data_IF_464271432883
#
_entry.id   IF_464271432883
#
_cell.length_a   1.000
_cell.length_b   1.000
_cell.length_c   1.000
_cell.angle_alpha   90.00
_cell.angle_beta   90.00
_cell.angle_gamma   90.00
#
_symmetry.space_group_name_H-M   'P 1'
#
loop_
_entity.id
_entity.type
_entity.pdbx_description
1 polymer ?
#
# COMPACT_ATOMS: atom_id res chain seq x y z
N UNK A 1 -11.35 23.67 11.48
CA UNK A 1 -9.78 23.42 11.43
C UNK A 1 -9.86 22.26 11.37
N UNK A 2 -9.66 20.82 10.60
CA UNK A 2 -9.35 19.80 11.65
C UNK A 2 -7.72 20.27 11.93
N UNK A 3 -7.72 19.76 13.60
CA UNK A 3 -5.89 19.61 14.13
C UNK A 3 -5.32 18.64 13.66
N UNK A 4 -4.35 19.29 13.35
CA UNK A 4 -3.45 18.61 12.34
C UNK A 4 -2.83 17.88 13.33
N UNK A 5 -2.53 16.11 12.97
CA UNK A 5 -1.95 15.77 14.58
C UNK A 5 -0.16 15.41 14.23
N UNK A 6 0.36 15.91 15.44
CA UNK A 6 1.77 14.99 15.57
C UNK A 6 2.78 15.59 14.35
N UNK A 7 3.62 17.24 14.58
CA UNK A 7 4.64 17.17 13.87
C UNK A 7 4.46 18.09 12.25
N UNK A 8 3.16 17.78 11.63
CA UNK A 8 2.17 18.61 11.00
C UNK A 8 1.80 19.86 11.19
N UNK A 9 3.42 20.43 10.57
CA UNK A 9 2.84 22.09 10.87
C UNK A 9 1.55 22.85 10.08
N UNK A 10 0.95 23.31 10.92
CA UNK A 10 -0.73 23.80 9.72
C UNK A 10 0.21 25.28 8.52
N UNK A 11 0.54 24.46 7.85
CA UNK A 11 0.82 24.89 6.42
C UNK A 11 -0.68 25.24 5.29
N UNK A 12 -1.19 26.27 5.14
CA UNK A 12 -2.03 26.39 4.42
C UNK A 12 -1.66 25.96 2.90
N UNK A 13 -2.23 24.66 2.67
CA UNK A 13 -2.50 24.27 1.40
C UNK A 13 -2.59 24.73 0.10
N UNK A 14 -2.23 24.83 -0.76
CA UNK A 14 -1.92 25.45 -2.13
C UNK A 14 -3.10 24.62 -2.81
N UNK A 15 -4.23 24.80 -3.56
CA UNK A 15 -4.95 23.84 -4.70
C UNK A 15 -4.14 23.64 -6.26
N UNK A 16 -3.27 25.32 -6.26
CA UNK A 16 -2.47 25.33 -7.49
C UNK A 16 -1.11 24.22 -7.18
N UNK A 17 -1.01 24.42 -6.25
CA UNK A 17 0.28 23.07 -5.92
C UNK A 17 -0.10 21.77 -5.88
N UNK A 18 0.27 20.93 -7.13
CA UNK A 18 -0.23 19.66 -7.75
C UNK A 18 0.59 18.51 -6.88
N UNK A 19 0.76 17.54 -7.08
CA UNK A 19 1.42 16.89 -6.34
C UNK A 19 0.89 15.40 -7.30
N UNK A 20 1.99 15.35 -8.23
CA UNK A 20 1.60 13.95 -9.03
C UNK A 20 2.07 12.99 -9.00
N UNK A 21 0.92 11.77 -8.38
CA UNK A 21 1.57 10.49 -7.76
C UNK A 21 1.35 9.02 -8.87
N UNK A 22 2.35 8.47 -9.02
CA UNK A 22 1.72 7.28 -10.00
C UNK A 22 2.38 5.84 -8.82
N UNK A 23 1.38 5.03 -9.26
CA UNK A 23 1.87 3.82 -8.22
C UNK A 23 2.11 3.03 -8.84
N UNK A 24 3.74 2.26 -8.88
CA UNK A 24 4.47 1.70 -9.68
C UNK A 24 4.77 0.37 -9.02
N UNK A 25 5.38 -0.71 -9.99
CA UNK A 25 5.63 -1.72 -9.80
C UNK A 25 6.91 -1.65 -8.86
N UNK A 26 8.06 -1.17 -9.29
CA UNK A 26 9.24 -0.79 -9.16
C UNK A 26 9.45 0.28 -7.48
N UNK A 27 8.44 0.45 -7.59
CA UNK A 27 8.34 1.55 -5.84
C UNK A 27 6.97 1.99 -5.72
N UNK A 28 6.56 1.44 -4.64
CA UNK A 28 4.64 1.57 -4.21
C UNK A 28 4.21 2.89 -4.64
N UNK A 29 5.08 4.13 -4.46
CA UNK A 29 4.83 5.41 -5.26
C UNK A 29 5.90 5.87 -5.54
N UNK A 30 5.56 6.82 -6.78
CA UNK A 30 6.72 7.86 -7.12
C UNK A 30 5.64 9.12 -7.65
N UNK A 31 6.71 10.05 -7.01
CA UNK A 31 5.39 11.25 -6.84
C UNK A 31 6.52 12.99 -7.50
N UNK A 32 5.80 13.46 -7.99
CA UNK A 32 6.69 14.73 -8.70
C UNK A 32 5.98 15.77 -8.28
N UNK A 33 6.40 16.59 -7.57
CA UNK A 33 6.03 17.92 -7.05
C UNK A 33 6.86 19.57 -7.78
N UNK A 34 6.17 19.86 -8.79
CA UNK A 34 7.52 20.86 -9.51
C UNK A 34 7.75 19.61 -10.14
N UNK A 35 9.42 20.80 -9.72
CA UNK A 35 10.67 20.24 -10.29
C UNK A 35 11.29 18.97 -9.46
N UNK A 36 10.93 18.47 -8.20
CA UNK A 36 10.76 17.63 -7.17
C UNK A 36 10.75 16.13 -7.84
N UNK A 37 11.06 15.02 -7.48
CA UNK A 37 11.09 13.81 -7.53
C UNK A 37 11.21 12.65 -6.57
N UNK A 38 10.10 12.30 -5.90
CA UNK A 38 9.99 11.89 -4.26
C UNK A 38 9.73 9.48 -5.11
N UNK A 39 10.27 9.31 -4.15
CA UNK A 39 10.32 7.68 -4.36
C UNK A 39 9.66 7.26 -2.99
N UNK A 40 8.61 6.57 -2.57
CA UNK A 40 7.56 6.12 -1.56
C UNK A 40 7.82 4.58 -1.76
N UNK A 41 8.50 3.96 -0.70
CA UNK A 41 9.09 2.34 -0.60
C UNK A 41 9.82 1.41 -1.53
N UNK A 42 9.54 0.35 -1.76
CA UNK A 42 10.74 -0.86 -2.02
C UNK A 42 10.02 -1.71 -2.79
N UNK A 43 9.56 -1.92 -4.25
CA UNK A 43 9.00 -3.39 -4.40
C UNK A 43 9.89 -4.45 -4.13
N UNK A 44 10.89 -4.62 -3.66
CA UNK A 44 11.95 -5.73 -3.06
C UNK A 44 11.55 -5.66 -2.17
N UNK A 45 11.72 -4.90 -0.92
CA UNK A 45 11.36 -4.83 0.35
C UNK A 45 10.05 -5.53 0.84
N UNK A 46 9.06 -4.78 0.03
CA UNK A 46 7.53 -5.45 0.51
C UNK A 46 6.96 -6.40 -0.57
N UNK A 47 7.74 -6.90 -1.68
CA UNK A 47 7.33 -8.44 -2.35
C UNK A 47 8.00 -9.37 -1.19
N UNK A 48 9.47 -9.02 -1.32
CA UNK A 48 9.98 -10.01 -0.24
C UNK A 48 9.56 -10.86 0.80
N UNK A 49 9.00 -9.64 1.72
CA UNK A 49 8.58 -10.41 2.90
C UNK A 49 7.14 -10.95 2.78
N UNK A 50 6.37 -10.24 1.59
CA UNK A 50 4.84 -10.93 1.64
C UNK A 50 5.14 -12.26 1.01
N UNK A 51 6.21 -12.64 0.19
CA UNK A 51 6.55 -13.81 -0.61
C UNK A 51 6.78 -14.50 0.03
N UNK A 52 7.61 -14.50 1.53
CA UNK A 52 8.68 -15.52 2.18
C UNK A 52 7.57 -15.86 3.42
N UNK A 53 6.20 -14.78 3.56
CA UNK A 53 4.86 -15.33 4.33
C UNK A 53 4.19 -16.60 3.88
N UNK A 54 3.91 -15.95 2.49
CA UNK A 54 3.74 -16.84 1.57
C UNK A 54 4.23 -18.35 1.39
N UNK A 55 5.53 -18.48 0.93
CA UNK A 55 6.15 -19.59 0.96
C UNK A 55 6.35 -20.21 2.53
N UNK A 56 6.25 -19.71 3.44
CA UNK A 56 6.01 -20.51 5.34
C UNK A 56 3.93 -20.70 4.84
N UNK A 57 3.40 -20.21 4.85
CA UNK A 57 2.17 -20.77 4.27
C UNK A 57 1.85 -22.39 3.72
N UNK A 58 2.70 -22.20 2.21
CA UNK A 58 2.64 -23.04 1.24
C UNK A 58 3.30 -24.12 2.01
N UNK A 59 4.50 -24.28 2.34
CA UNK A 59 4.98 -25.48 3.22
C UNK A 59 4.20 -26.45 4.43
N UNK A 60 3.71 -25.07 4.45
CA UNK A 60 2.71 -25.42 5.83
C UNK A 60 1.36 -26.59 5.36
N UNK A 61 0.58 -25.78 4.33
CA UNK A 61 -0.30 -26.67 3.72
C UNK A 61 -0.18 -27.97 2.98
N UNK A 62 1.43 -27.83 2.41
CA UNK A 62 1.77 -29.10 2.12
C UNK A 62 1.92 -30.32 3.40
N UNK A 63 2.36 -29.68 3.77
CA UNK A 63 2.66 -30.86 5.23
C UNK A 63 1.08 -31.23 5.97
N UNK A 64 0.40 -29.97 5.97
CA UNK A 64 -1.03 -30.49 6.12
C UNK A 64 -1.72 -31.50 5.69
N UNK A 65 -1.50 -31.56 3.84
CA UNK A 65 -2.29 -32.43 3.39
C UNK A 65 -1.78 -33.87 3.60
N UNK A 66 -1.11 -34.04 4.08
CA UNK A 66 -0.25 -35.85 4.58
C UNK A 66 -0.75 -36.06 5.94
N UNK A 67 -1.79 -34.91 6.42
CA UNK A 67 -2.04 -35.54 8.06
C UNK A 67 -3.41 -35.88 8.10
N UNK A 68 -4.16 -37.24 7.95
CA UNK A 68 -5.36 -37.45 7.86
C UNK A 68 -6.02 -37.38 8.86
N UNK A 69 -6.18 -36.50 9.53
CA UNK A 69 -6.99 -36.02 11.24
C UNK A 69 -6.61 -35.92 12.08
N UNK A 70 -6.81 -35.51 13.40
CA UNK A 70 -6.39 -36.11 14.69
C UNK A 70 -6.10 -34.29 15.07
N UNK A 71 -5.32 -34.88 16.71
CA UNK A 71 -4.81 -33.15 17.04
C UNK A 71 -3.62 -32.43 15.97
N UNK A 72 -2.63 -33.01 15.28
CA UNK A 72 -1.60 -32.36 14.15
C UNK A 72 -3.09 -31.49 13.24
N UNK A 73 -3.82 -32.12 12.57
CA UNK A 73 -4.45 -31.16 11.79
C UNK A 73 -4.85 -29.82 11.88
N UNK A 74 -5.68 -29.89 13.70
CA UNK A 74 -5.89 -28.57 14.22
C UNK A 74 -5.10 -27.67 14.48
N UNK A 75 -4.28 -28.43 14.85
CA UNK A 75 -2.87 -27.22 15.01
C UNK A 75 -2.29 -26.59 13.84
N UNK A 76 -2.19 -27.48 13.28
CA UNK A 76 -1.67 -27.06 11.38
C UNK A 76 -2.84 -25.90 10.97
N UNK A 77 -3.86 -26.36 11.04
CA UNK A 77 -5.20 -25.19 10.77
C UNK A 77 -4.99 -24.01 11.61
N UNK A 78 -4.63 -24.05 12.80
CA UNK A 78 -4.31 -22.86 13.50
C UNK A 78 -3.29 -21.81 13.11
N UNK A 79 -2.07 -22.43 12.36
CA UNK A 79 -1.23 -22.08 12.14
C UNK A 79 -0.73 -21.45 10.38
N UNK A 80 -1.86 -21.85 9.90
CA UNK A 80 -2.55 -21.47 8.82
C UNK A 80 -2.98 -20.33 8.58
N UNK A 81 -3.67 -19.93 9.81
CA UNK A 81 -5.00 -18.76 10.04
C UNK A 81 -3.92 -17.79 10.60
N UNK A 82 -2.70 -17.96 11.55
CA UNK A 82 -1.82 -17.26 11.91
C UNK A 82 -0.87 -17.00 10.44
N UNK A 83 -0.76 -17.43 10.02
CA UNK A 83 -0.14 -16.61 8.37
C UNK A 83 -0.38 -16.07 7.61
N UNK A 84 -2.24 -16.49 7.48
CA UNK A 84 -3.39 -15.16 6.61
C UNK A 84 -3.14 -14.16 7.35
N UNK A 85 -3.16 -14.19 8.92
CA UNK A 85 -3.23 -12.87 9.15
C UNK A 85 -2.07 -12.01 9.32
N UNK A 86 -1.08 -13.01 9.59
CA UNK A 86 0.46 -12.23 9.26
C UNK A 86 0.54 -11.62 8.03
N UNK A 87 0.57 -12.05 7.05
CA UNK A 87 0.32 -11.44 5.65
C UNK A 87 -0.66 -10.61 5.44
N UNK A 88 -2.06 -10.44 5.59
CA UNK A 88 -2.69 -9.64 6.16
C UNK A 88 -2.25 -7.82 6.71
N UNK A 89 -1.82 -8.36 7.93
CA UNK A 89 -1.66 -7.35 8.97
C UNK A 89 -0.14 -6.76 8.41
N UNK A 90 0.39 -7.43 7.55
CA UNK A 90 1.96 -6.96 7.38
C UNK A 90 1.96 -5.97 6.12
N UNK A 91 0.60 -6.16 5.27
CA UNK A 91 0.04 -6.09 3.69
C UNK A 91 -0.79 -4.25 4.55
N UNK A 92 -1.27 -4.51 4.86
CA UNK A 92 -2.07 -3.54 5.58
C UNK A 92 -1.19 -2.78 6.25
N UNK A 93 -0.25 -2.62 7.04
CA UNK A 93 0.66 -2.12 7.78
C UNK A 93 1.49 -1.10 6.55
N UNK A 94 2.29 -1.75 5.71
CA UNK A 94 2.90 -1.32 4.15
C UNK A 94 2.18 -0.42 4.06
N UNK A 95 0.54 -0.09 3.45
CA UNK A 95 -0.35 0.52 2.64
C UNK A 95 -0.44 1.98 3.99
N UNK A 96 -0.53 1.25 5.05
CA UNK A 96 -0.86 2.50 5.62
C UNK A 96 0.54 3.72 5.68
N UNK A 97 1.54 2.65 5.98
CA UNK A 97 2.99 3.15 5.82
C UNK A 97 3.01 4.38 4.94
N UNK A 98 2.93 3.89 3.33
CA UNK A 98 2.89 4.33 2.11
C UNK A 98 2.38 5.50 2.04
N UNK A 99 1.13 5.58 2.35
CA UNK A 99 0.05 6.50 2.14
C UNK A 99 0.39 7.24 3.14
N UNK A 100 0.50 7.17 4.46
CA UNK A 100 0.62 8.07 5.56
C UNK A 100 2.14 9.34 4.58
N UNK A 101 3.02 8.31 4.07
CA UNK A 101 4.22 9.46 3.53
C UNK A 101 4.22 9.91 2.53
N UNK A 102 3.37 9.54 1.61
CA UNK A 102 2.50 10.42 0.41
C UNK A 102 1.71 11.59 0.75
N UNK A 103 1.01 11.17 1.93
CA UNK A 103 0.21 12.46 2.22
C UNK A 103 1.16 13.52 3.27
N UNK A 104 2.27 13.29 3.98
CA UNK A 104 3.30 14.02 4.97
C UNK A 104 4.10 14.69 3.30
N UNK A 105 4.69 14.73 2.28
CA UNK A 105 4.87 14.89 1.78
C UNK A 105 4.16 15.93 1.12
N UNK A 106 2.84 15.35 0.58
CA UNK A 106 2.22 17.21 -0.17
C UNK A 106 1.90 17.59 0.84
N UNK A 107 2.08 17.35 2.53
CA UNK A 107 1.66 18.61 3.49
C UNK A 107 2.97 19.10 3.12
N UNK A 108 4.07 18.96 3.14
CA UNK A 108 5.57 19.14 3.12
C UNK A 108 5.69 20.41 1.94
N UNK A 109 5.23 19.97 0.96
CA UNK A 109 5.22 20.55 -0.11
C UNK A 109 4.42 21.91 -0.44
N UNK A 110 2.98 21.94 0.30
CA UNK A 110 2.18 22.33 0.53
C UNK A 110 1.17 22.53 -0.49
N UNK A 111 1.44 21.21 -1.08
CA UNK A 111 0.20 20.13 -2.32
C UNK A 111 -1.18 20.05 -2.06
N UNK A 112 -2.06 21.33 -1.85
CA UNK A 112 -3.38 20.86 -1.87
C UNK A 112 -4.15 20.52 -2.81
N UNK A 113 -3.41 19.32 -3.61
CA UNK A 113 -3.95 18.61 -5.14
C UNK A 113 -3.29 17.53 -5.27
N UNK A 114 -3.66 16.63 -4.47
CA UNK A 114 -2.68 15.31 -5.30
C UNK A 114 -3.51 14.22 -6.98
N UNK A 115 -2.91 14.21 -7.63
CA UNK A 115 -3.26 13.59 -8.75
C UNK A 115 -2.65 12.35 -8.96
N UNK A 116 -3.14 11.06 -9.15
CA UNK A 116 -3.09 9.48 -9.47
C UNK A 116 -3.27 9.62 -10.54
N UNK A 117 -2.04 9.18 -11.08
CA UNK A 117 -1.97 9.85 -12.79
C UNK A 117 -1.80 8.18 -13.52
N UNK A 118 -2.51 7.47 -14.57
CA UNK A 118 -2.13 6.12 -15.01
C UNK A 118 -2.56 5.53 -14.35
N UNK A 119 -4.12 5.57 -13.55
CA UNK A 119 -4.47 4.22 -13.11
C UNK A 119 -5.26 2.99 -13.19
N UNK A 120 -5.81 3.44 -14.21
CA UNK A 120 -6.59 2.51 -15.64
C UNK A 120 -5.70 1.51 -16.32
N UNK A 121 -4.41 2.79 -16.72
CA UNK A 121 -3.15 1.52 -17.43
C UNK A 121 -2.72 0.82 -16.59
N UNK A 122 -2.62 0.68 -15.38
CA UNK A 122 -1.80 -0.10 -14.42
C UNK A 122 -3.18 -1.16 -14.44
N UNK A 123 -4.17 -0.89 -14.01
CA UNK A 123 -5.25 -1.63 -13.65
C UNK A 123 -5.28 -2.93 -15.10
N UNK A 124 -4.92 -2.34 -16.44
CA UNK A 124 -4.61 -3.57 -17.66
C UNK A 124 -3.40 -4.10 -17.04
N UNK A 125 -2.28 -3.62 -17.05
CA UNK A 125 -0.95 -4.40 -16.81
C UNK A 125 -0.96 -5.25 -15.22
N UNK A 126 -1.68 -4.98 -14.40
CA UNK A 126 -1.90 -5.91 -13.38
C UNK A 126 -2.60 -6.99 -13.79
N UNK A 127 -3.68 -6.57 -14.43
CA UNK A 127 -4.51 -8.31 -15.29
C UNK A 127 -3.80 -9.43 -16.32
N UNK A 128 -3.00 -8.27 -16.99
CA UNK A 128 -1.72 -9.46 -17.67
C UNK A 128 -0.77 -10.24 -16.52
N UNK A 129 -0.54 -9.62 -15.16
CA UNK A 129 0.30 -10.31 -14.70
C UNK A 129 -0.16 -10.65 -13.73
N UNK A 130 -0.97 -11.72 -12.88
CA UNK A 130 -1.48 -11.84 -12.05
C UNK A 130 -0.37 -12.28 -10.58
N UNK A 131 0.79 -12.26 -10.83
CA UNK A 131 1.50 -12.62 -9.71
C UNK A 131 1.23 -10.57 -8.93
N UNK A 132 1.44 -9.69 -10.10
CA UNK A 132 1.01 -8.18 -9.47
C UNK A 132 -0.24 -8.16 -9.08
N UNK A 133 -1.54 -8.49 -9.14
CA UNK A 133 -2.59 -8.21 -8.93
C UNK A 133 -3.01 -9.11 -7.67
N UNK A 134 -2.29 -10.29 -7.50
CA UNK A 134 -2.20 -10.77 -5.75
C UNK A 134 -1.52 -10.34 -5.13
N UNK A 135 -0.51 -9.88 -5.37
CA UNK A 135 0.63 -9.46 -4.54
C UNK A 135 0.39 -7.70 -4.31
N UNK A 136 -0.29 -6.92 -5.47
CA UNK A 136 -0.14 -5.88 -5.13
C UNK A 136 -1.68 -4.82 -4.95
N UNK A 137 -1.27 -4.15 -4.00
CA UNK A 137 -2.89 -4.31 -3.30
C UNK A 137 -3.38 -2.38 -3.52
N UNK A 138 -3.47 -2.19 -4.88
CA UNK A 138 -3.62 -1.04 -5.49
C UNK A 138 -4.75 -0.79 -4.83
N UNK A 139 -5.69 -1.13 -5.20
CA UNK A 139 -6.82 -0.70 -4.58
C UNK A 139 -6.96 -0.13 -3.13
N UNK A 140 -6.36 -0.90 -2.01
CA UNK A 140 -6.70 -0.63 -0.81
C UNK A 140 -5.65 0.59 -0.45
N UNK A 141 -4.26 0.44 -1.51
CA UNK A 141 -3.77 1.93 -1.22
C UNK A 141 -4.37 3.17 -1.43
N UNK A 142 -5.08 3.21 -2.81
CA UNK A 142 -5.86 4.23 -3.48
C UNK A 142 -6.80 4.65 -1.77
N UNK A 143 -7.77 3.59 -1.57
CA UNK A 143 -8.73 4.32 -0.49
C UNK A 143 -8.00 4.57 0.81
N UNK A 144 -6.97 4.24 1.12
CA UNK A 144 -6.15 4.72 2.22
C UNK A 144 -5.48 6.06 2.08
N UNK A 145 -5.21 6.41 0.72
CA UNK A 145 -4.78 7.49 0.32
C UNK A 145 -5.91 8.47 0.58
N UNK A 146 -6.76 8.07 0.00
CA UNK A 146 -8.07 9.00 -0.32
C UNK A 146 -8.90 9.32 1.11
N UNK A 147 -8.90 8.40 1.74
CA UNK A 147 -9.04 8.89 3.29
C UNK A 147 -8.34 9.90 4.23
N UNK A 148 -7.07 9.75 4.31
CA UNK A 148 -6.13 10.40 4.69
C UNK A 148 -5.70 11.60 4.05
N UNK A 149 -6.17 12.15 2.82
CA UNK A 149 -5.49 13.30 2.43
C UNK A 149 -7.18 13.90 2.44
N UNK A 150 -8.34 13.29 2.37
CA UNK A 150 -9.68 13.63 3.27
C UNK A 150 -9.40 14.87 4.33
N UNK A 151 -8.98 14.10 5.41
CA UNK A 151 -9.02 14.14 6.51
C UNK A 151 -8.00 15.28 6.92
N UNK A 152 -6.59 15.99 5.98
CA UNK A 152 -5.69 17.09 5.84
C UNK A 152 -6.13 18.72 4.85
N UNK A 153 -7.17 17.51 4.16
CA UNK A 153 -7.61 18.78 3.32
C UNK A 153 -7.46 18.74 2.04
N UNK A 154 -6.82 17.46 1.57
CA UNK A 154 -5.95 17.58 0.20
C UNK A 154 -7.34 16.77 -0.78
N UNK A 155 -7.22 17.74 -2.02
CA UNK A 155 -8.23 17.23 -3.14
C UNK A 155 -7.64 16.11 -4.01
N UNK A 156 -7.89 15.32 -3.92
CA UNK A 156 -6.93 13.62 -4.47
C UNK A 156 -8.13 13.92 -6.26
N UNK A 157 -7.77 13.68 -7.14
CA UNK A 157 -7.82 13.29 -8.55
C UNK A 157 -7.37 12.07 -8.89
N UNK A 158 -8.32 10.78 -9.43
CA UNK A 158 -7.79 9.64 -9.64
C UNK A 158 -8.08 9.57 -11.34
N UNK A 159 -7.26 9.51 -11.98
CA UNK A 159 -6.95 9.40 -13.66
C UNK A 159 -7.29 8.31 -14.26
#
# INVERSE_FOLDING_TARGET
MPKMRRGYSIQELKEHVIAEASLAIEHPISVIVGKESFQIGNKEEFLYRRMAIQAARHRLQKASAFNKGGRGRKRKMKSLDHYNDKEKNYVDSKLHLYSRRLIELCVKTQAGTLLLVNQSNKEELAKDDEFLLRNWSYYGLIEKIKYKAKMVGINVIVE
#
